data_IF_920858090764
#
_entry.id   IF_920858090764
#
_cell.length_a   1.000
_cell.length_b   1.000
_cell.length_c   1.000
_cell.angle_alpha   90.00
_cell.angle_beta   90.00
_cell.angle_gamma   90.00
#
_symmetry.space_group_name_H-M   'P 1'
#
loop_
_entity.id
_entity.type
_entity.pdbx_description
1 polymer ?
#
# COMPACT_ATOMS: atom_id res chain seq x y z
N UNK A 1 18.95 -23.39 12.83
CA UNK A 1 17.65 -23.07 12.88
C UNK A 1 17.05 -21.86 13.25
N UNK A 2 16.20 -21.50 12.41
CA UNK A 2 16.40 -20.06 12.07
C UNK A 2 14.74 -20.13 13.37
N UNK A 3 15.20 -19.23 14.01
CA UNK A 3 13.99 -18.68 14.89
C UNK A 3 12.86 -17.66 14.31
N UNK A 4 11.72 -18.82 14.08
CA UNK A 4 10.48 -17.97 13.90
C UNK A 4 9.91 -16.68 15.26
N UNK A 5 10.13 -15.68 14.90
CA UNK A 5 9.84 -14.82 15.98
C UNK A 5 8.44 -14.11 14.99
N UNK A 6 7.26 -15.15 16.29
CA UNK A 6 6.33 -14.37 16.14
C UNK A 6 5.50 -13.11 16.59
N UNK A 7 6.12 -12.59 15.75
CA UNK A 7 5.38 -11.05 16.16
C UNK A 7 4.04 -10.69 16.23
N UNK A 8 3.58 -11.11 17.82
CA UNK A 8 2.12 -10.98 18.34
C UNK A 8 2.08 -9.19 18.03
N UNK A 9 1.44 -8.94 17.01
CA UNK A 9 1.01 -7.55 17.12
C UNK A 9 -0.27 -7.33 18.28
N UNK A 10 -0.27 -6.94 19.32
CA UNK A 10 -0.44 -6.34 20.21
C UNK A 10 -1.38 -5.26 19.99
N UNK A 11 -2.75 -5.43 19.38
CA UNK A 11 -3.51 -4.92 19.06
C UNK A 11 -3.71 -3.98 20.28
N UNK A 12 -2.83 -2.93 20.62
CA UNK A 12 -3.59 -1.39 21.53
C UNK A 12 -5.03 -1.31 20.74
N UNK A 13 -5.94 -1.86 21.28
CA UNK A 13 -7.10 -1.43 21.77
C UNK A 13 -7.38 -0.01 21.77
N UNK A 14 -7.14 1.00 21.12
CA UNK A 14 -7.78 2.11 21.43
C UNK A 14 -9.10 2.38 21.41
N UNK A 15 -9.33 2.70 22.83
CA UNK A 15 -10.51 3.09 23.57
C UNK A 15 -11.04 4.41 22.92
N UNK A 16 -11.19 4.19 21.40
CA UNK A 16 -11.77 5.66 20.53
C UNK A 16 -13.14 5.51 22.03
N UNK A 17 -13.43 7.13 22.25
CA UNK A 17 -15.01 7.08 23.15
C UNK A 17 -16.01 6.92 21.62
N UNK A 18 -16.83 6.25 21.74
CA UNK A 18 -17.78 5.34 20.61
C UNK A 18 -19.04 6.89 20.16
N UNK A 19 -18.52 7.73 19.84
CA UNK A 19 -19.05 8.73 19.40
C UNK A 19 -20.13 7.90 18.50
N UNK A 20 -21.66 8.17 18.77
CA UNK A 20 -22.61 7.55 18.17
C UNK A 20 -22.51 7.27 16.60
N UNK A 21 -21.72 8.08 15.71
CA UNK A 21 -21.71 8.25 14.08
C UNK A 21 -20.15 7.96 14.01
N UNK A 22 -19.24 7.32 14.76
CA UNK A 22 -17.92 7.33 13.97
C UNK A 22 -17.58 5.68 13.69
N UNK A 23 -17.00 4.94 12.98
CA UNK A 23 -17.01 3.98 12.90
C UNK A 23 -15.41 3.51 12.66
N UNK A 24 -14.63 2.93 13.54
CA UNK A 24 -12.83 2.51 13.38
C UNK A 24 -13.16 1.15 12.67
N UNK A 25 -12.02 0.91 11.88
CA UNK A 25 -12.10 -0.13 11.32
C UNK A 25 -10.50 -0.52 11.38
N UNK A 26 -10.04 -1.73 10.93
CA UNK A 26 -8.96 -2.43 10.66
C UNK A 26 -8.91 -3.40 9.42
N UNK A 27 -8.14 -3.55 8.74
CA UNK A 27 -8.25 -4.31 7.45
C UNK A 27 -6.73 -4.71 6.85
N UNK A 28 -6.66 -5.80 6.23
CA UNK A 28 -5.43 -6.26 5.50
C UNK A 28 -5.91 -6.59 4.16
N UNK A 29 -4.81 -6.01 3.25
CA UNK A 29 -5.27 -6.00 1.78
C UNK A 29 -4.15 -6.34 1.04
N UNK A 30 -4.76 -7.01 0.27
CA UNK A 30 -3.60 -7.60 -1.11
C UNK A 30 -3.87 -7.42 -2.73
N UNK A 31 -3.52 -6.75 -3.82
CA UNK A 31 -3.37 -6.90 -4.87
C UNK A 31 -2.62 -6.80 -6.21
N UNK A 32 -3.35 -6.55 -7.15
CA UNK A 32 -2.34 -6.65 -8.56
C UNK A 32 -1.59 -4.54 -8.24
N UNK A 33 -0.48 -4.59 -8.69
CA UNK A 33 0.42 -3.53 -8.77
C UNK A 33 1.23 -3.21 -9.89
N UNK A 34 0.92 -2.26 -10.50
CA UNK A 34 1.45 -2.09 -11.82
C UNK A 34 2.41 -0.39 -11.57
N UNK A 35 4.08 -0.85 -11.37
CA UNK A 35 4.70 0.93 -11.05
C UNK A 35 5.19 1.48 -12.83
N UNK A 36 5.15 2.22 -13.33
CA UNK A 36 5.48 2.54 -14.81
C UNK A 36 6.70 3.69 -13.88
N UNK A 37 7.57 3.69 -14.35
CA UNK A 37 8.75 4.60 -15.16
C UNK A 37 9.40 4.85 -16.10
N UNK A 38 9.91 6.07 -16.52
CA UNK A 38 9.76 6.44 -18.00
C UNK A 38 9.57 5.65 -19.26
N UNK A 39 8.70 5.51 -19.51
CA UNK A 39 7.34 4.31 -20.16
C UNK A 39 7.65 2.89 -20.17
N UNK A 40 8.27 2.33 -19.10
CA UNK A 40 8.12 0.88 -19.20
C UNK A 40 7.72 0.60 -17.75
N UNK A 41 7.07 -0.27 -17.67
CA UNK A 41 5.78 -0.59 -16.79
C UNK A 41 6.25 -2.16 -16.08
N UNK A 42 6.20 -2.35 -14.94
CA UNK A 42 6.01 -3.33 -14.11
C UNK A 42 5.09 -4.03 -13.12
N UNK A 43 4.82 -5.17 -13.28
CA UNK A 43 3.61 -5.81 -12.63
C UNK A 43 4.25 -6.54 -10.92
N UNK A 44 3.43 -6.68 -10.40
CA UNK A 44 3.75 -6.74 -9.27
C UNK A 44 3.02 -7.40 -8.07
N UNK A 45 2.79 -7.77 -7.14
CA UNK A 45 1.93 -8.27 -5.93
C UNK A 45 2.21 -7.29 -5.09
N UNK A 46 0.71 -6.68 -4.59
CA UNK A 46 1.12 -5.13 -3.72
C UNK A 46 0.11 -6.27 -2.28
N UNK A 47 0.68 -5.81 -0.97
CA UNK A 47 0.20 -6.41 0.19
C UNK A 47 0.26 -4.98 1.30
N UNK A 48 -0.52 -5.55 2.32
CA UNK A 48 -0.60 -4.96 3.35
C UNK A 48 -1.69 -4.43 4.53
N UNK A 49 -1.61 -3.70 5.22
CA UNK A 49 -2.37 -3.74 6.37
C UNK A 49 -3.24 -1.99 6.39
N UNK A 50 -4.07 -1.63 6.76
CA UNK A 50 -5.10 -0.14 6.61
C UNK A 50 -5.51 -0.05 7.91
N UNK A 51 -6.08 0.74 8.35
CA UNK A 51 -6.44 1.29 9.88
C UNK A 51 -7.32 2.26 9.27
N UNK A 52 -8.59 2.60 10.18
CA UNK A 52 -9.49 4.02 9.46
C UNK A 52 -10.30 4.48 10.20
N UNK A 53 -10.75 5.81 9.92
CA UNK A 53 -11.60 5.79 10.94
C UNK A 53 -12.99 7.14 9.74
N UNK A 54 -14.16 6.63 10.00
CA UNK A 54 -15.41 6.72 9.11
C UNK A 54 -16.34 7.54 10.16
N UNK A 55 -16.49 8.73 9.66
CA UNK A 55 -17.73 9.57 10.32
C UNK A 55 -18.78 9.82 9.52
N UNK A 56 -19.94 9.11 9.85
CA UNK A 56 -21.36 9.18 8.78
C UNK A 56 -22.36 10.81 9.34
N UNK A 57 -22.32 11.07 7.99
CA UNK A 57 -23.26 12.63 7.88
C UNK A 57 -24.70 12.45 7.65
N UNK A 58 -25.47 13.33 8.26
CA UNK A 58 -26.99 13.00 8.19
C UNK A 58 -26.96 13.04 6.52
N UNK A 59 -27.92 12.21 6.06
CA UNK A 59 -28.30 11.83 4.39
C UNK A 59 -27.48 10.85 3.75
N UNK A 60 -26.80 9.75 4.57
CA UNK A 60 -26.04 8.18 3.99
C UNK A 60 -24.51 8.36 3.61
N UNK A 61 -23.75 10.12 3.56
CA UNK A 61 -22.88 10.28 3.23
C UNK A 61 -21.58 10.02 4.48
N UNK A 62 -20.37 9.88 4.48
CA UNK A 62 -19.53 9.91 5.05
C UNK A 62 -18.50 10.66 5.12
N UNK A 63 -17.26 11.27 5.69
CA UNK A 63 -15.97 11.98 5.94
C UNK A 63 -15.36 10.69 6.43
N UNK A 64 -13.89 10.14 6.15
CA UNK A 64 -13.37 9.36 6.92
C UNK A 64 -11.43 9.94 6.99
N UNK A 65 -10.67 8.95 7.37
CA UNK A 65 -9.01 9.09 7.60
C UNK A 65 -9.05 7.61 7.01
N UNK A 66 -8.16 7.50 6.65
CA UNK A 66 -7.27 5.88 6.16
C UNK A 66 -6.09 6.59 6.58
N UNK A 67 -4.67 5.51 6.78
CA UNK A 67 -3.77 4.59 7.14
C UNK A 67 -3.27 3.38 6.30
N UNK A 68 -2.47 3.92 5.60
CA UNK A 68 -2.15 2.15 4.45
C UNK A 68 -0.61 2.25 5.10
N UNK A 69 -0.01 0.61 5.35
CA UNK A 69 1.35 0.67 5.10
C UNK A 69 0.96 -0.74 4.04
N UNK A 70 1.90 -0.67 3.24
CA UNK A 70 1.94 -1.68 2.60
C UNK A 70 3.58 -2.02 1.86
N UNK A 71 3.59 -3.52 0.99
CA UNK A 71 4.67 -4.13 0.38
C UNK A 71 4.60 -3.72 -1.02
N UNK A 72 5.35 -4.16 -1.80
CA UNK A 72 5.28 -4.52 -2.89
C UNK A 72 6.44 -5.89 -3.70
N UNK A 73 5.82 -6.47 -4.41
CA UNK A 73 6.71 -7.49 -5.29
C UNK A 73 7.19 -7.17 -6.07
N UNK A 74 6.93 -6.10 -6.45
CA UNK A 74 7.45 -5.76 -7.98
C UNK A 74 8.69 -4.92 -7.98
N UNK A 75 9.85 -5.86 -8.89
CA UNK A 75 11.29 -5.91 -9.01
C UNK A 75 11.68 -5.88 -10.72
N UNK A 76 12.60 -5.04 -10.96
CA UNK A 76 12.78 -4.89 -12.32
C UNK A 76 14.09 -4.79 -11.95
N UNK A 77 15.13 -6.19 -12.94
CA UNK A 77 16.34 -6.27 -13.22
C UNK A 77 17.24 -6.35 -14.60
N UNK A 78 18.18 -5.48 -14.54
CA UNK A 78 18.55 -5.57 -15.96
C UNK A 78 19.89 -6.74 -15.95
N UNK A 79 20.61 -7.55 -16.60
CA UNK A 79 21.19 -7.79 -16.65
C UNK A 79 22.82 -7.49 -17.83
N UNK A 80 23.94 -7.99 -17.20
CA UNK A 80 24.99 -7.27 -18.23
C UNK A 80 24.93 -5.80 -18.44
N UNK A 81 25.04 -4.74 -16.96
CA UNK A 81 24.96 -3.48 -17.54
C UNK A 81 26.33 -2.92 -17.82
N UNK A 82 27.56 -3.25 -17.28
CA UNK A 82 28.57 -3.06 -16.88
C UNK A 82 29.76 -3.84 -17.13
N UNK A 83 29.56 -5.04 -16.79
CA UNK A 83 30.43 -6.29 -17.16
C UNK A 83 29.47 -7.78 -17.11
N UNK A 84 29.89 -8.59 -17.85
CA UNK A 84 29.71 -9.99 -17.89
C UNK A 84 29.17 -10.57 -16.74
N UNK A 85 27.75 -11.24 -16.43
CA UNK A 85 26.89 -11.89 -15.45
C UNK A 85 26.81 -10.74 -13.93
N UNK A 86 26.74 -9.64 -14.38
CA UNK A 86 26.24 -8.42 -13.11
C UNK A 86 24.88 -8.27 -13.61
N UNK A 87 24.57 -7.63 -12.18
CA UNK A 87 22.63 -7.43 -11.74
C UNK A 87 22.55 -6.34 -11.36
N UNK A 88 21.90 -5.57 -12.39
CA UNK A 88 21.12 -4.00 -11.37
C UNK A 88 19.58 -4.33 -11.38
N UNK A 89 18.90 -4.14 -10.16
CA UNK A 89 17.49 -3.94 -9.82
C UNK A 89 16.89 -3.22 -9.10
N UNK A 90 16.07 -2.76 -9.82
CA UNK A 90 14.82 -1.78 -8.87
C UNK A 90 13.75 -2.47 -8.24
N UNK A 91 13.65 -1.92 -7.11
CA UNK A 91 12.61 -2.64 -6.04
C UNK A 91 11.50 -1.75 -5.63
N UNK A 92 10.60 -2.03 -5.61
CA UNK A 92 8.93 -1.11 -5.18
C UNK A 92 9.52 -1.47 -3.96
N UNK A 93 9.71 -1.37 -2.63
CA UNK A 93 9.55 -1.67 -1.44
C UNK A 93 8.26 -0.91 -0.57
N UNK A 94 8.74 -0.29 0.61
CA UNK A 94 7.92 0.10 1.55
C UNK A 94 6.70 1.22 0.78
N UNK A 95 5.49 1.11 1.35
CA UNK A 95 4.72 2.42 0.60
C UNK A 95 3.79 2.10 1.94
N UNK A 96 3.86 3.86 2.21
CA UNK A 96 3.26 4.22 3.46
C UNK A 96 2.26 5.55 2.70
N UNK A 97 0.74 5.38 3.02
CA UNK A 97 -0.75 6.63 2.43
C UNK A 97 -1.37 6.89 3.70
N UNK A 98 -1.99 7.99 3.58
CA UNK A 98 -2.57 8.55 4.60
C UNK A 98 -3.13 9.93 3.46
N UNK A 99 -4.81 9.25 3.51
CA UNK A 99 -5.57 9.44 2.73
C UNK A 99 -6.90 10.02 3.21
N UNK A 100 -7.47 10.92 3.08
CA UNK A 100 -8.73 11.25 3.53
C UNK A 100 -10.28 10.71 2.63
N UNK A 101 -11.07 9.99 3.09
CA UNK A 101 -12.02 9.29 2.19
C UNK A 101 -13.56 10.30 2.37
N UNK A 102 -14.30 10.05 1.30
CA UNK A 102 -15.77 10.82 1.04
C UNK A 102 -16.27 9.96 0.25
N UNK A 103 -17.59 9.89 0.91
CA UNK A 103 -18.58 8.50 0.38
C UNK A 103 -19.76 8.56 0.32
N UNK A 104 -20.66 7.79 0.15
CA UNK A 104 -22.19 7.41 0.24
C UNK A 104 -22.33 6.04 0.49
N UNK A 105 -23.36 6.05 1.55
CA UNK A 105 -23.93 4.57 1.68
C UNK A 105 -25.20 4.56 0.65
N UNK A 106 -24.44 3.40 -0.26
CA UNK A 106 -25.82 2.95 -1.41
C UNK A 106 -26.78 1.87 -0.82
N UNK A 107 -27.01 1.05 0.02
CA UNK A 107 -27.48 0.36 0.98
C UNK A 107 -27.08 0.07 2.11
N UNK A 108 -27.95 -0.59 3.09
CA UNK A 108 -27.60 -0.77 4.21
C UNK A 108 -26.31 -1.42 4.50
N UNK A 109 -26.14 -2.32 3.29
CA UNK A 109 -24.44 -2.89 3.31
C UNK A 109 -23.72 -2.59 2.62
N UNK A 110 -23.42 -1.29 1.79
CA UNK A 110 -22.61 -0.84 0.76
C UNK A 110 -22.33 0.47 0.56
N UNK A 111 -21.35 0.67 0.81
CA UNK A 111 -20.46 2.04 0.33
C UNK A 111 -19.73 2.05 -0.93
N UNK A 112 -19.81 3.50 -2.00
CA UNK A 112 -19.09 3.88 -2.62
C UNK A 112 -18.52 5.02 -1.86
N UNK A 113 -17.00 5.32 -2.06
CA UNK A 113 -16.33 6.32 -2.06
C UNK A 113 -15.16 6.36 -3.05
N UNK A 114 -14.47 7.97 -3.01
CA UNK A 114 -13.30 8.48 -3.58
C UNK A 114 -12.31 8.77 -2.38
N UNK A 115 -11.20 8.25 -2.77
CA UNK A 115 -10.23 9.15 -1.35
C UNK A 115 -8.80 9.92 -2.28
N UNK A 116 -8.08 10.90 -1.61
CA UNK A 116 -6.72 11.18 -1.89
C UNK A 116 -6.18 11.64 -0.30
N UNK A 117 -5.19 11.94 -0.74
CA UNK A 117 -3.77 12.20 0.12
C UNK A 117 -2.53 11.70 -0.30
N UNK A 118 -1.60 12.27 0.70
CA UNK A 118 -0.57 12.02 0.57
C UNK A 118 -0.17 10.51 0.61
N UNK A 119 1.19 10.12 0.00
CA UNK A 119 1.90 8.84 -0.57
C UNK A 119 3.50 8.98 -0.27
N UNK A 120 4.51 8.03 0.40
CA UNK A 120 5.69 7.85 0.59
C UNK A 120 5.79 6.43 -0.44
N UNK A 121 6.46 6.10 -1.24
CA UNK A 121 7.50 4.96 -1.44
C UNK A 121 8.68 5.14 -1.47
N UNK A 122 9.45 3.99 -0.90
CA UNK A 122 10.68 3.37 -0.74
C UNK A 122 10.58 2.56 -2.19
N UNK A 123 11.60 3.08 -2.92
CA UNK A 123 12.18 2.40 -3.71
C UNK A 123 13.64 1.63 -3.65
N UNK A 124 14.21 0.65 -4.08
CA UNK A 124 15.55 0.11 -3.52
C UNK A 124 16.20 -0.08 -4.79
N UNK A 125 17.18 0.30 -5.31
CA UNK A 125 18.52 -0.12 -5.97
C UNK A 125 19.57 -1.17 -5.35
N UNK A 126 19.82 -2.02 -6.16
CA UNK A 126 20.94 -3.24 -5.51
C UNK A 126 21.27 -3.53 -7.11
N UNK A 127 22.64 -3.58 -6.76
CA UNK A 127 23.91 -3.38 -8.14
C UNK A 127 24.86 -4.54 -7.25
N UNK A 128 24.79 -6.19 -8.00
CA UNK A 128 25.94 -7.02 -7.85
C UNK A 128 26.55 -7.27 -9.13
N UNK A 129 28.19 -7.38 -8.47
CA UNK A 129 28.74 -7.79 -9.71
C UNK A 129 29.97 -8.91 -9.27
N UNK A 130 30.33 -9.87 -10.51
CA UNK A 130 31.27 -10.63 -9.91
C UNK A 130 32.64 -10.32 -9.49
N UNK A 131 33.28 -8.99 -10.36
CA UNK A 131 34.35 -8.54 -10.35
C UNK A 131 33.76 -8.07 -8.29
N UNK A 132 33.27 -7.42 -7.75
CA UNK A 132 32.85 -7.25 -6.70
C UNK A 132 32.97 -7.83 -5.23
N UNK A 133 32.05 -9.31 -5.56
CA UNK A 133 32.01 -10.43 -4.78
C UNK A 133 33.81 -10.94 -4.99
N UNK A 134 34.44 -10.75 -6.14
CA UNK A 134 35.90 -11.62 -6.14
C UNK A 134 36.94 -10.60 -5.36
N UNK A 135 36.47 -9.56 -5.33
CA UNK A 135 37.03 -8.48 -4.29
C UNK A 135 36.76 -8.34 -2.57
N UNK A 136 35.39 -9.03 -2.55
CA UNK A 136 35.13 -9.11 -0.64
C UNK A 136 34.14 -7.85 -0.67
N UNK A 137 33.87 -6.85 -1.33
CA UNK A 137 33.25 -5.77 -1.32
C UNK A 137 31.52 -6.53 -1.47
N UNK A 138 30.73 -6.10 -0.28
CA UNK A 138 29.35 -7.02 -1.07
C UNK A 138 28.39 -5.68 -1.70
N UNK A 139 27.20 -6.09 -2.28
CA UNK A 139 26.41 -5.62 -2.96
C UNK A 139 26.37 -3.99 -2.65
N UNK A 140 26.56 -2.66 -3.70
CA UNK A 140 25.59 -1.71 -2.70
C UNK A 140 24.30 -1.84 -3.39
N UNK A 141 23.50 -1.36 -2.04
CA UNK A 141 22.07 -1.19 -1.87
C UNK A 141 21.83 0.24 -1.37
N UNK A 142 21.03 1.10 -2.28
CA UNK A 142 20.49 2.02 -2.16
C UNK A 142 18.79 2.26 -1.51
N UNK A 143 18.46 3.39 -1.02
CA UNK A 143 17.15 3.36 -0.67
C UNK A 143 16.67 4.64 -1.07
N UNK A 144 15.44 4.74 -1.99
CA UNK A 144 15.46 6.04 -2.22
C UNK A 144 13.38 6.36 -1.86
N UNK A 145 13.47 7.62 -0.91
CA UNK A 145 12.21 7.90 -0.46
C UNK A 145 11.25 8.75 -1.22
N UNK A 146 10.71 8.72 -2.02
CA UNK A 146 9.90 9.19 -3.03
C UNK A 146 8.70 9.58 -2.24
N UNK A 147 8.46 11.04 -2.69
CA UNK A 147 7.13 11.58 -2.10
C UNK A 147 6.06 11.98 -3.04
N UNK A 148 4.88 11.52 -2.88
CA UNK A 148 4.00 11.86 -4.15
C UNK A 148 2.35 12.24 -3.65
N UNK A 149 1.42 11.76 -4.50
CA UNK A 149 -0.10 11.63 -3.73
C UNK A 149 -0.79 10.54 -4.58
N UNK A 150 -1.96 10.50 -3.74
CA UNK A 150 -2.83 8.87 -4.18
C UNK A 150 -3.92 9.42 -4.16
N UNK A 151 -4.79 9.25 -5.55
CA UNK A 151 -6.52 9.01 -5.84
C UNK A 151 -6.51 7.51 -5.46
N UNK A 152 -8.23 7.60 -5.75
CA UNK A 152 -9.01 6.00 -5.69
C UNK A 152 -10.17 6.50 -5.54
N UNK A 153 -10.61 5.03 -5.91
CA UNK A 153 -11.91 5.00 -5.28
C UNK A 153 -12.10 3.65 -5.15
N UNK A 154 -13.54 2.55 -4.22
CA UNK A 154 -13.55 1.65 -4.04
C UNK A 154 -14.87 1.93 -3.61
N UNK A 155 -15.42 0.53 -3.41
CA UNK A 155 -16.32 0.07 -2.85
C UNK A 155 -16.56 -1.10 -2.11
N UNK A 156 -17.50 -1.07 -0.70
CA UNK A 156 -17.73 -1.55 0.14
C UNK A 156 -18.32 -2.31 0.48
N UNK A 157 -18.28 -3.41 0.82
CA UNK A 157 -19.65 -4.69 1.12
C UNK A 157 -19.04 -5.44 2.87
N UNK A 158 -20.37 -4.86 3.62
CA UNK A 158 -20.91 -5.34 4.62
C UNK A 158 -20.98 -6.89 5.10
N UNK A 159 -19.82 -7.61 5.02
CA UNK A 159 -20.59 -9.16 5.03
C UNK A 159 -21.61 -9.82 5.71
N UNK A 160 -20.90 -8.78 7.37
CA UNK A 160 -21.61 -9.13 8.06
C UNK A 160 -21.82 -7.99 9.03
N UNK A 161 -22.33 -7.57 10.61
CA UNK A 161 -22.33 -6.16 11.10
C UNK A 161 -20.72 -5.69 11.41
N UNK A 162 -19.45 -6.53 11.71
CA UNK A 162 -18.35 -5.94 11.88
C UNK A 162 -17.58 -6.32 10.33
N UNK A 163 -17.60 -7.44 10.04
CA UNK A 163 -16.93 -8.01 8.96
C UNK A 163 -17.27 -7.41 7.45
N UNK A 164 -16.41 -6.47 6.86
CA UNK A 164 -16.29 -6.00 5.34
C UNK A 164 -15.54 -6.89 4.45
N UNK A 165 -15.79 -6.65 3.21
CA UNK A 165 -14.98 -6.65 2.20
C UNK A 165 -14.79 -5.44 1.50
N UNK A 166 -13.63 -4.75 0.55
CA UNK A 166 -13.64 -3.87 0.10
C UNK A 166 -12.78 -4.13 -1.29
N UNK A 167 -13.00 -3.59 -2.38
CA UNK A 167 -12.64 -3.33 -3.62
C UNK A 167 -12.21 -2.23 -3.93
N UNK A 168 -10.65 -1.56 -4.18
CA UNK A 168 -10.17 -0.29 -4.39
C UNK A 168 -9.24 -0.67 -6.10
N UNK A 169 -9.57 0.38 -6.55
CA UNK A 169 -8.23 1.24 -7.67
C UNK A 169 -7.56 2.67 -6.75
N UNK A 170 -6.42 2.35 -6.89
CA UNK A 170 -5.44 3.45 -6.49
C UNK A 170 -4.67 3.66 -7.48
N UNK A 171 -4.61 4.90 -8.00
CA UNK A 171 -3.41 5.61 -8.55
C UNK A 171 -2.46 6.46 -7.93
N UNK A 172 -1.28 6.09 -7.80
CA UNK A 172 -0.34 6.90 -6.85
C UNK A 172 0.69 7.71 -7.86
N UNK A 173 0.90 9.35 -7.76
CA UNK A 173 2.37 9.39 -8.38
C UNK A 173 3.02 10.20 -7.47
N UNK A 174 4.36 10.17 -7.88
CA UNK A 174 5.61 9.91 -6.89
C UNK A 174 6.64 11.45 -8.20
N UNK A 175 7.27 11.92 -7.19
CA UNK A 175 8.38 12.49 -7.95
C UNK A 175 9.46 11.46 -9.09
N UNK A 176 9.58 12.17 -9.69
CA UNK A 176 11.07 11.38 -10.66
C UNK A 176 10.01 10.71 -11.82
N UNK A 177 8.76 10.86 -12.31
CA UNK A 177 8.29 10.70 -13.41
C UNK A 177 7.41 8.75 -12.46
N UNK A 178 7.63 8.59 -11.31
CA UNK A 178 7.05 7.73 -11.17
C UNK A 178 5.95 7.41 -10.59
N UNK A 179 5.13 6.10 -11.47
CA UNK A 179 3.73 6.00 -11.06
C UNK A 179 3.52 4.82 -10.38
N UNK A 180 2.48 4.68 -9.91
CA UNK A 180 1.37 3.41 -9.98
C UNK A 180 0.09 3.32 -9.94
N UNK A 181 -0.55 1.76 -10.36
CA UNK A 181 -1.69 1.74 -10.69
C UNK A 181 -2.17 0.61 -9.92
N UNK A 182 -2.83 0.41 -8.84
CA UNK A 182 -3.03 -0.14 -8.25
C UNK A 182 -4.42 -1.12 -8.03
N UNK A 183 -4.80 -2.20 -8.06
CA UNK A 183 -6.10 -2.95 -7.85
C UNK A 183 -6.20 -3.83 -6.81
N UNK A 184 -6.67 -3.33 -5.62
CA UNK A 184 -6.55 -3.77 -4.28
C UNK A 184 -7.99 -4.34 -3.65
N UNK A 185 -8.03 -5.87 -3.50
CA UNK A 185 -9.31 -6.37 -2.62
C UNK A 185 -8.47 -6.61 -0.71
N UNK A 186 -9.47 -5.89 -0.15
CA UNK A 186 -9.32 -6.34 1.30
C UNK A 186 -10.41 -6.62 1.99
N UNK A 187 -9.93 -7.48 2.86
CA UNK A 187 -11.01 -7.61 4.40
C UNK A 187 -10.56 -7.15 5.94
N UNK A 188 -11.58 -6.51 6.13
CA UNK A 188 -11.28 -5.83 7.35
C UNK A 188 -12.92 -6.18 8.49
N UNK A 189 -12.45 -5.51 9.31
CA UNK A 189 -13.33 -5.62 11.00
C UNK A 189 -13.92 -3.82 11.52
N UNK A 190 -14.56 -3.75 11.86
CA UNK A 190 -15.17 -2.53 12.08
C UNK A 190 -15.19 -2.63 13.48
N UNK A 191 -15.26 -1.61 14.08
CA UNK A 191 -15.65 -1.34 15.98
C UNK A 191 -16.81 -0.33 16.30
#
# INVERSE_FOLDING_TARGET
MKKIALLAASAALFAVPAIANAQAYVQVEGGLDVAQQGGDSEAGFDYGVSAGYDYQIPGGMFVGIQGTYGDSTARDCVHDVAEAGDRSCLEANRDLAAVVRVGTQMSEKTKLYVFGGYTNARVGSSYNSPSLDATGFSDATAHHDLDGFRLGAGYEVDVTSTLFVKAEYRYSNYESDFSRHQGVIAVGTKF
#
